data_IF_104740406546
#
_entry.id   IF_104740406546
#
_cell.length_a   1.000
_cell.length_b   1.000
_cell.length_c   1.000
_cell.angle_alpha   90.00
_cell.angle_beta   90.00
_cell.angle_gamma   90.00
#
_symmetry.space_group_name_H-M   'P 1'
#
loop_
_entity.id
_entity.type
_entity.pdbx_description
1 polymer ?
#
# COMPACT_ATOMS: atom_id res chain seq x y z
N UNK A 1 -30.08 18.75 -8.86
CA UNK A 1 -29.41 18.15 -9.50
C UNK A 1 -28.28 18.64 -9.20
N UNK A 2 -27.55 18.02 -8.23
CA UNK A 2 -26.23 17.91 -8.02
C UNK A 2 -25.28 17.15 -7.54
N UNK A 3 -25.42 15.42 -8.60
CA UNK A 3 -25.00 14.98 -8.80
C UNK A 3 -23.71 14.26 -9.49
N UNK A 4 -23.74 15.81 -10.41
CA UNK A 4 -23.02 16.33 -11.77
C UNK A 4 -21.51 16.37 -11.31
N UNK A 5 -21.51 17.82 -10.55
CA UNK A 5 -20.30 18.73 -10.21
C UNK A 5 -19.16 17.89 -9.31
N UNK A 6 -19.52 17.34 -8.12
CA UNK A 6 -18.66 15.82 -7.67
C UNK A 6 -18.34 15.32 -7.91
N UNK A 7 -18.80 14.29 -9.34
CA UNK A 7 -18.23 13.55 -9.91
C UNK A 7 -17.20 13.76 -10.73
N UNK A 8 -17.47 15.10 -11.88
CA UNK A 8 -16.62 15.81 -12.47
C UNK A 8 -15.13 16.27 -11.71
N UNK A 9 -15.17 17.18 -11.11
CA UNK A 9 -14.07 17.61 -9.93
C UNK A 9 -13.37 16.16 -9.16
N UNK A 10 -14.00 15.15 -9.28
CA UNK A 10 -13.37 13.82 -8.66
C UNK A 10 -12.60 13.46 -10.37
N UNK A 11 -12.83 13.32 -11.18
CA UNK A 11 -12.57 13.07 -12.15
C UNK A 11 -11.35 14.31 -12.94
N UNK A 12 -11.21 15.62 -12.51
CA UNK A 12 -10.31 16.21 -12.27
C UNK A 12 -9.15 16.38 -11.48
N UNK A 13 -9.25 16.28 -10.00
CA UNK A 13 -8.41 15.82 -9.29
C UNK A 13 -7.49 14.24 -9.71
N UNK A 14 -8.08 13.29 -10.02
CA UNK A 14 -7.46 11.89 -10.31
C UNK A 14 -6.57 12.44 -11.21
N UNK A 15 -6.59 13.13 -12.61
CA UNK A 15 -5.81 13.93 -13.43
C UNK A 15 -4.72 14.48 -13.40
N UNK A 16 -4.78 15.52 -11.72
CA UNK A 16 -3.58 16.10 -11.48
C UNK A 16 -2.96 15.56 -10.45
N UNK A 17 -3.42 14.41 -10.10
CA UNK A 17 -2.75 13.63 -9.08
C UNK A 17 -1.82 12.44 -8.97
N UNK A 18 -2.05 12.35 -10.06
CA UNK A 18 -1.76 10.53 -10.73
C UNK A 18 -2.50 9.41 -10.75
N UNK A 19 -1.82 8.30 -11.23
CA UNK A 19 -2.84 6.78 -11.34
C UNK A 19 -2.59 5.50 -10.54
N UNK A 20 -3.92 4.82 -10.27
CA UNK A 20 -3.54 3.43 -9.57
C UNK A 20 -2.83 2.55 -10.89
N UNK A 21 -2.45 2.21 -10.68
CA UNK A 21 -1.99 0.89 -11.84
C UNK A 21 -2.98 -0.06 -11.76
N UNK A 22 -3.89 -0.82 -12.88
CA UNK A 22 -4.82 -1.20 -13.32
C UNK A 22 -4.37 -2.68 -12.86
N UNK A 23 -5.02 -2.86 -11.31
CA UNK A 23 -5.09 -4.48 -10.72
C UNK A 23 -6.06 -4.82 -9.66
N UNK A 24 -6.55 -5.88 -10.31
CA UNK A 24 -7.86 -6.76 -9.59
C UNK A 24 -7.73 -6.23 -7.94
N UNK A 25 -8.82 -6.39 -7.56
CA UNK A 25 -9.01 -6.21 -6.41
C UNK A 25 -8.50 -4.78 -5.99
N UNK A 26 -7.75 -3.96 -6.31
CA UNK A 26 -7.40 -2.27 -5.73
C UNK A 26 -7.94 -1.62 -6.37
N UNK A 27 -8.54 -0.31 -5.89
CA UNK A 27 -9.18 0.72 -6.49
C UNK A 27 -8.98 2.09 -5.58
N UNK A 28 -8.53 3.01 -6.66
CA UNK A 28 -8.06 4.35 -5.71
C UNK A 28 -9.51 5.13 -6.22
N UNK A 29 -9.26 5.96 -5.22
CA UNK A 29 -10.25 7.62 -5.20
C UNK A 29 -9.61 8.59 -4.84
N UNK A 30 -8.99 9.31 -5.40
CA UNK A 30 -8.91 10.74 -5.53
C UNK A 30 -9.61 12.09 -5.33
N UNK A 31 -9.37 13.18 -4.66
CA UNK A 31 -10.50 13.93 -4.35
C UNK A 31 -9.90 14.96 -3.65
N UNK A 32 -10.20 16.23 -4.26
CA UNK A 32 -9.19 17.23 -3.94
C UNK A 32 -8.97 18.42 -4.78
N UNK A 33 -8.07 19.66 -4.37
CA UNK A 33 -7.99 20.29 -6.05
C UNK A 33 -6.68 21.70 -5.22
N UNK A 34 -6.01 22.06 -6.36
CA UNK A 34 -4.98 23.04 -6.05
C UNK A 34 -3.99 22.31 -5.49
N UNK A 35 -3.63 21.29 -5.85
CA UNK A 35 -2.32 20.92 -5.15
C UNK A 35 -2.38 19.91 -4.09
N UNK A 36 -3.66 19.63 -3.49
CA UNK A 36 -3.80 18.87 -2.15
C UNK A 36 -5.15 18.10 -2.19
N UNK A 37 -4.10 17.06 -2.17
CA UNK A 37 -5.52 15.36 -2.24
C UNK A 37 -5.48 14.53 -1.40
N UNK A 38 -6.59 14.10 -0.84
CA UNK A 38 -7.03 12.88 -0.74
C UNK A 38 -7.27 12.06 -1.63
N UNK A 39 -6.53 10.94 -1.43
CA UNK A 39 -6.60 9.35 -1.97
C UNK A 39 -6.72 8.15 -0.77
N UNK A 40 -7.69 7.56 -1.35
CA UNK A 40 -8.41 6.24 -0.87
C UNK A 40 -8.09 5.28 -1.43
N UNK A 41 -7.22 4.65 -1.27
CA UNK A 41 -7.38 3.44 -1.63
C UNK A 41 -8.37 2.05 -1.07
N UNK A 42 -8.78 1.71 -1.91
CA UNK A 42 -9.76 0.32 -1.07
C UNK A 42 -9.32 -0.95 -2.06
N UNK A 43 -8.61 -1.99 -0.96
CA UNK A 43 -8.63 -3.40 -1.03
C UNK A 43 -9.40 -4.43 -1.05
N UNK A 44 -9.80 -5.10 -1.97
CA UNK A 44 -11.32 -6.50 -1.87
C UNK A 44 -10.55 -7.65 -2.17
N UNK A 45 -9.85 -8.34 -1.19
CA UNK A 45 -9.39 -9.43 -2.01
C UNK A 45 -8.20 -9.42 -2.97
N UNK A 46 -7.20 -8.60 -2.85
CA UNK A 46 -6.05 -8.42 -3.45
C UNK A 46 -5.04 -9.06 -3.18
N UNK A 47 -5.32 -10.05 -4.19
CA UNK A 47 -3.71 -11.30 -4.25
C UNK A 47 -2.58 -10.62 -4.38
N UNK A 48 -1.66 -11.05 -3.62
CA UNK A 48 -0.15 -10.69 -3.51
C UNK A 48 0.31 -12.19 -3.03
N UNK A 49 1.19 -12.93 -4.77
CA UNK A 49 2.01 -14.08 -4.41
C UNK A 49 2.98 -13.66 -3.44
N UNK A 50 3.73 -14.32 -2.60
CA UNK A 50 4.58 -14.21 -2.36
C UNK A 50 5.52 -15.75 -2.59
N UNK A 51 7.39 -15.45 -2.81
CA UNK A 51 8.12 -16.36 -2.80
C UNK A 51 8.24 -17.22 -1.86
N UNK A 52 9.01 -18.12 -1.79
CA UNK A 52 9.53 -18.70 -0.61
C UNK A 52 10.81 -18.19 -0.51
N UNK A 53 11.83 -18.64 -1.56
CA UNK A 53 12.85 -17.78 -1.55
C UNK A 53 13.07 -16.36 -1.65
N UNK A 54 12.48 -15.56 -1.75
CA UNK A 54 12.37 -13.90 -0.75
C UNK A 54 12.08 -13.72 0.28
N UNK A 55 10.97 -14.37 0.49
CA UNK A 55 10.23 -14.12 2.04
C UNK A 55 9.74 -12.79 1.83
N UNK A 56 9.56 -11.51 1.00
CA UNK A 56 9.13 -10.49 0.71
C UNK A 56 8.05 -10.44 -0.87
N UNK A 57 7.17 -9.83 -0.43
CA UNK A 57 6.80 -9.18 -1.92
C UNK A 57 6.10 -7.50 -1.62
N UNK A 58 6.26 -6.70 -2.77
CA UNK A 58 5.46 -5.54 -3.15
C UNK A 58 4.42 -5.29 -4.05
N UNK A 59 3.59 -4.33 -4.07
CA UNK A 59 2.68 -3.97 -4.75
C UNK A 59 2.92 -2.53 -5.41
N UNK A 60 2.61 -2.15 -6.35
CA UNK A 60 2.55 -0.28 -6.74
C UNK A 60 0.93 -0.11 -6.11
N UNK A 61 0.58 0.50 -5.40
CA UNK A 61 -0.60 0.72 -5.35
C UNK A 61 -0.71 2.33 -6.18
N UNK A 62 0.18 3.58 -6.39
CA UNK A 62 -0.24 4.47 -6.90
C UNK A 62 1.46 5.09 -7.69
N UNK A 63 0.73 6.07 -9.11
CA UNK A 63 2.09 6.69 -9.72
C UNK A 63 1.66 8.29 -9.15
N UNK A 64 2.65 8.98 -8.15
CA UNK A 64 2.26 10.39 -7.90
C UNK A 64 2.61 11.01 -9.86
N UNK A 65 1.55 12.01 -9.75
CA UNK A 65 2.53 12.89 -10.98
C UNK A 65 3.97 13.63 -10.57
N UNK A 66 4.83 13.77 -11.45
CA UNK A 66 6.19 14.37 -11.50
C UNK A 66 6.09 15.98 -10.60
N UNK A 67 7.03 15.99 -9.59
CA UNK A 67 6.68 17.11 -8.97
C UNK A 67 7.39 16.61 -7.16
N UNK A 68 7.50 17.76 -6.71
CA UNK A 68 7.49 17.47 -5.14
C UNK A 68 6.34 16.74 -4.00
N UNK A 69 6.31 15.60 -3.72
CA UNK A 69 4.86 15.17 -2.78
C UNK A 69 5.25 15.60 -1.86
N UNK A 70 4.30 15.98 -0.54
CA UNK A 70 4.65 16.12 0.39
C UNK A 70 3.50 15.47 0.96
N UNK A 71 3.43 14.09 1.57
CA UNK A 71 2.85 13.56 2.46
C UNK A 71 2.59 14.04 3.83
N UNK A 72 1.23 14.28 4.32
CA UNK A 72 0.84 14.78 5.18
C UNK A 72 0.26 13.98 6.35
N UNK A 73 0.26 12.92 5.98
CA UNK A 73 0.30 11.71 7.15
C UNK A 73 -1.41 10.78 6.19
N UNK A 74 -2.10 10.45 7.42
CA UNK A 74 -3.32 9.57 6.82
C UNK A 74 -3.13 8.15 8.17
N UNK A 75 -4.37 7.13 7.67
CA UNK A 75 -4.59 6.08 8.40
C UNK A 75 -4.75 4.80 7.61
N UNK A 76 -4.45 3.52 7.88
CA UNK A 76 -4.16 2.49 7.37
C UNK A 76 -4.86 1.47 8.64
N UNK A 77 -6.21 0.64 7.34
CA UNK A 77 -6.16 -0.01 8.25
C UNK A 77 -6.77 -1.36 6.99
N UNK A 78 -5.83 -2.67 7.25
CA UNK A 78 -5.62 -3.94 6.38
C UNK A 78 -6.06 -5.09 7.10
N UNK A 79 -6.66 -6.19 6.65
CA UNK A 79 -6.58 -7.65 6.72
C UNK A 79 -5.87 -8.60 5.84
N UNK A 80 -5.94 -9.42 6.10
CA UNK A 80 -4.57 -10.28 5.22
C UNK A 80 -5.44 -11.99 5.20
N UNK A 81 -5.51 -12.42 4.53
CA UNK A 81 -6.28 -13.72 4.32
C UNK A 81 -4.89 -14.74 3.51
N UNK A 82 -4.39 -16.14 4.44
CA UNK A 82 -3.70 -17.09 3.30
C UNK A 82 -4.46 -17.32 2.69
N UNK A 83 -4.68 -17.96 1.06
CA UNK A 83 -5.57 -18.47 0.46
C UNK A 83 -4.67 -19.34 0.09
N UNK A 84 -3.36 -19.64 0.15
CA UNK A 84 -2.93 -21.27 -0.25
C UNK A 84 -2.97 -22.32 1.14
N UNK A 85 -2.78 -23.30 0.80
CA UNK A 85 -2.95 -24.78 2.56
C UNK A 85 -2.07 -24.01 3.15
N UNK A 86 -1.92 -24.10 4.25
CA UNK A 86 -1.53 -23.39 5.84
C UNK A 86 -0.98 -24.24 6.25
N UNK A 87 0.09 -24.02 6.49
CA UNK A 87 1.49 -24.90 7.69
C UNK A 87 2.76 -25.59 6.17
N UNK A 88 2.22 -25.87 5.18
CA UNK A 88 2.90 -26.78 3.92
C UNK A 88 3.06 -25.17 3.32
N UNK A 89 2.72 -23.57 2.87
CA UNK A 89 3.19 -22.41 2.37
C UNK A 89 3.62 -21.45 3.15
N UNK A 90 2.29 -20.76 3.76
CA UNK A 90 2.41 -19.98 4.40
C UNK A 90 2.07 -20.05 6.04
N UNK A 91 2.83 -20.28 7.15
CA UNK A 91 2.71 -20.63 8.35
C UNK A 91 1.34 -20.77 8.92
N UNK A 92 0.67 -21.43 9.98
CA UNK A 92 -0.47 -20.88 10.97
C UNK A 92 0.40 -19.75 11.70
N UNK A 93 -0.34 -18.62 12.43
CA UNK A 93 0.31 -17.60 13.08
C UNK A 93 1.27 -17.51 12.31
N UNK A 94 1.45 -17.13 11.28
CA UNK A 94 3.05 -16.79 10.96
C UNK A 94 3.26 -15.06 10.94
N UNK A 95 4.49 -14.78 11.23
CA UNK A 95 4.57 -13.02 11.50
C UNK A 95 4.75 -12.21 10.20
N UNK A 96 3.97 -11.53 9.72
CA UNK A 96 3.80 -10.91 8.46
C UNK A 96 4.20 -9.40 9.37
N UNK A 97 5.27 -8.68 8.20
CA UNK A 97 5.54 -7.56 8.43
C UNK A 97 4.50 -6.49 7.30
N UNK A 98 4.21 -5.59 7.55
CA UNK A 98 3.87 -4.71 6.03
C UNK A 98 4.14 -3.47 6.63
N UNK A 99 4.60 -1.98 4.91
CA UNK A 99 5.10 -0.94 4.94
C UNK A 99 3.89 -0.41 3.85
N UNK A 100 3.96 0.93 3.88
CA UNK A 100 4.19 1.65 2.40
C UNK A 100 5.77 2.43 2.60
N UNK A 101 6.11 2.77 1.34
CA UNK A 101 7.41 3.09 0.69
C UNK A 101 7.60 3.30 -0.25
N UNK A 102 8.37 4.54 -0.83
CA UNK A 102 8.30 5.05 -2.39
C UNK A 102 9.40 3.76 -3.27
N UNK A 103 9.58 3.24 -2.71
CA UNK A 103 10.63 2.10 -3.48
C UNK A 103 9.51 0.64 -2.91
N UNK A 104 10.37 -0.08 -3.98
CA UNK A 104 9.41 -1.61 -3.82
C UNK A 104 10.17 -2.64 -2.72
N UNK A 105 9.52 -3.43 -2.07
CA UNK A 105 10.63 -4.44 -1.29
C UNK A 105 12.05 -5.21 -1.92
N UNK A 106 12.58 -5.00 -1.43
CA UNK A 106 14.19 -5.81 -2.06
C UNK A 106 15.09 -6.88 -1.14
N UNK A 107 14.17 -6.81 -0.13
CA UNK A 107 14.72 -7.24 1.16
C UNK A 107 13.51 -7.87 2.11
N UNK A 108 13.75 -9.13 2.80
CA UNK A 108 12.91 -9.07 3.61
C UNK A 108 13.17 -8.39 5.33
N UNK A 109 14.22 -7.75 5.23
CA UNK A 109 14.18 -6.81 6.33
C UNK A 109 13.54 -5.01 5.82
N UNK A 110 12.49 -5.03 5.64
CA UNK A 110 11.92 -3.70 5.13
C UNK A 110 12.42 -2.49 6.05
N UNK A 111 13.17 -1.65 4.89
CA UNK A 111 13.74 -0.68 5.71
C UNK A 111 13.81 0.63 4.48
N UNK A 112 14.49 1.94 4.62
CA UNK A 112 14.71 3.06 4.00
C UNK A 112 13.66 3.44 3.22
N UNK A 113 13.89 3.57 1.94
CA UNK A 113 12.48 3.82 1.39
C UNK A 113 11.39 2.79 1.15
N UNK A 114 11.96 1.80 1.60
CA UNK A 114 10.76 0.84 1.64
C UNK A 114 9.60 0.78 2.52
N UNK A 115 9.89 1.75 3.92
CA UNK A 115 9.20 2.12 4.71
C UNK A 115 8.96 3.50 5.23
N UNK A 116 9.23 4.63 4.20
CA UNK A 116 9.22 5.87 4.74
C UNK A 116 7.92 6.61 4.49
N UNK A 117 6.61 6.07 4.16
CA UNK A 117 5.71 6.75 4.04
C UNK A 117 4.85 6.14 5.68
N UNK A 118 5.13 4.70 5.50
CA UNK A 118 4.35 4.13 6.90
C UNK A 118 5.43 3.34 7.21
N UNK A 119 5.98 3.54 8.54
CA UNK A 119 6.93 2.42 9.05
C UNK A 119 6.20 0.96 8.99
N UNK A 120 7.78 0.31 9.06
CA UNK A 120 7.33 -1.50 9.10
C UNK A 120 6.45 -2.11 10.35
N UNK A 121 4.78 -2.20 9.71
CA UNK A 121 3.90 -2.84 10.93
C UNK A 121 3.96 -4.21 11.13
N UNK A 122 4.46 -4.94 11.94
CA UNK A 122 4.28 -6.26 12.41
C UNK A 122 2.82 -6.79 12.86
N UNK A 123 2.51 -7.50 12.37
CA UNK A 123 1.49 -8.42 12.70
C UNK A 123 1.15 -9.80 12.41
N UNK A 124 0.63 -10.60 13.42
CA UNK A 124 0.16 -12.44 13.35
C UNK A 124 -0.98 -12.43 12.18
N UNK A 125 -0.84 -13.61 11.27
CA UNK A 125 -1.94 -13.68 10.18
C UNK A 125 -2.65 -14.81 11.09
N UNK A 126 -3.64 -14.41 12.20
CA UNK A 126 -4.57 -14.88 13.13
C UNK A 126 -5.49 -16.01 12.57
N UNK A 127 -5.88 -15.56 11.23
CA UNK A 127 -6.94 -15.98 10.18
C UNK A 127 -6.70 -17.71 10.03
N UNK A 128 -8.07 -18.33 10.49
CA UNK A 128 -7.89 -19.63 10.31
C UNK A 128 -8.33 -20.18 8.75
N UNK A 129 -7.67 -21.30 8.05
CA UNK A 129 -7.79 -21.39 7.08
C UNK A 129 -7.71 -20.11 6.29
N UNK A 130 -8.47 -19.56 5.25
CA UNK A 130 -8.94 -18.70 4.48
C UNK A 130 -9.08 -17.52 4.84
N UNK A 131 -9.55 -17.49 6.47
CA UNK A 131 -10.45 -16.24 7.16
C UNK A 131 -9.42 -15.19 6.94
N UNK A 132 -9.98 -14.07 7.10
CA UNK A 132 -9.19 -13.10 7.39
C UNK A 132 -8.94 -12.66 8.74
N UNK A 133 -7.59 -12.54 8.61
CA UNK A 133 -6.69 -11.87 9.62
C UNK A 133 -7.57 -10.79 10.67
N UNK A 134 -7.23 -10.67 12.22
CA UNK A 134 -7.71 -9.13 12.46
C UNK A 134 -7.12 -7.95 12.03
N UNK A 135 -7.83 -7.00 12.30
CA UNK A 135 -7.29 -5.56 11.68
C UNK A 135 -6.37 -5.08 11.63
N UNK A 136 -4.90 -5.12 11.21
CA UNK A 136 -4.32 -4.11 11.85
C UNK A 136 -4.25 -2.98 11.47
N UNK A 137 -4.40 -1.71 12.17
CA UNK A 137 -4.65 -0.38 12.22
C UNK A 137 -3.14 0.70 12.33
N UNK A 138 -3.01 1.33 11.63
CA UNK A 138 -1.70 2.54 12.05
C UNK A 138 -1.87 3.44 11.40
N UNK A 139 -1.22 4.79 11.80
CA UNK A 139 -1.13 5.82 10.91
C UNK A 139 -0.33 5.83 10.35
N UNK A 140 -0.61 6.73 8.98
CA UNK A 140 0.51 7.34 8.25
C UNK A 140 1.37 8.40 8.62
N UNK A 141 3.09 8.17 8.94
CA UNK A 141 3.69 8.92 9.47
C UNK A 141 3.20 10.49 8.75
N UNK A 142 3.61 11.24 9.31
CA UNK A 142 3.29 12.53 8.78
C UNK A 142 4.83 13.52 8.48
N UNK A 143 4.64 14.48 7.48
CA UNK A 143 5.21 15.69 6.81
C UNK A 143 6.55 14.28 6.63
N UNK A 144 6.25 13.82 5.52
CA UNK A 144 7.86 13.31 4.52
C UNK A 144 6.97 14.11 3.01
N UNK A 145 8.48 14.51 2.75
CA UNK A 145 8.61 15.02 1.28
C UNK A 145 9.23 13.86 0.18
N UNK A 146 8.97 13.48 -0.85
CA UNK A 146 9.82 12.78 -1.95
C UNK A 146 9.67 13.64 -3.46
N UNK A 147 11.14 13.36 -3.57
CA UNK A 147 11.75 14.33 -4.32
C UNK A 147 11.31 13.76 -5.87
N UNK A 148 9.94 14.14 -6.72
CA UNK A 148 9.78 13.25 -7.87
C UNK A 148 10.05 14.08 -9.09
N UNK A 149 10.71 15.39 -9.23
CA UNK A 149 11.04 16.12 -10.47
C UNK A 149 11.81 15.99 -11.43
N UNK A 150 12.51 14.58 -11.13
CA UNK A 150 13.25 13.65 -12.01
C UNK A 150 12.58 12.57 -12.64
N UNK A 151 11.84 11.95 -11.69
CA UNK A 151 11.30 10.78 -11.87
C UNK A 151 10.01 10.81 -11.03
N UNK A 152 8.65 10.76 -11.69
CA UNK A 152 7.40 10.51 -11.11
C UNK A 152 7.92 8.96 -9.47
N UNK A 153 7.22 10.13 -8.33
CA UNK A 153 7.32 9.33 -7.10
C UNK A 153 6.59 7.65 -7.15
N UNK A 154 6.48 6.87 -7.12
CA UNK A 154 5.58 5.21 -6.62
C UNK A 154 5.11 5.22 -5.17
N UNK A 155 4.60 5.02 -4.82
CA UNK A 155 3.81 4.14 -3.96
C UNK A 155 3.73 2.77 -4.01
N UNK A 156 4.01 2.04 -2.88
CA UNK A 156 4.03 0.56 -2.67
C UNK A 156 3.71 0.21 -1.16
N UNK A 157 3.06 -1.41 -1.58
CA UNK A 157 2.68 -1.61 -0.35
C UNK A 157 3.72 -2.67 0.06
N UNK A 158 4.44 -2.80 0.66
CA UNK A 158 5.55 -3.45 0.92
C UNK A 158 5.02 -4.66 1.80
N UNK A 159 5.74 -6.02 1.71
CA UNK A 159 5.18 -7.34 2.61
C UNK A 159 6.35 -8.30 2.70
N UNK A 160 6.48 -8.54 4.13
CA UNK A 160 7.93 -9.44 4.18
C UNK A 160 7.41 -10.26 5.74
N UNK A 161 8.12 -11.52 5.47
CA UNK A 161 8.40 -12.46 6.38
C UNK A 161 9.63 -12.58 6.88
N UNK A 162 10.07 -11.64 8.26
CA UNK A 162 11.24 -11.43 8.14
C UNK A 162 11.76 -12.66 9.21
N UNK A 163 11.05 -13.67 9.49
CA UNK A 163 11.77 -15.06 9.92
C UNK A 163 11.68 -15.98 8.78
N UNK A 164 12.95 -16.63 8.41
CA UNK A 164 12.75 -18.20 7.51
C UNK A 164 11.92 -19.28 7.87
N UNK A 165 11.25 -19.03 8.85
CA UNK A 165 10.20 -20.09 9.32
C UNK A 165 8.96 -19.71 9.26
N UNK A 166 8.43 -18.47 8.86
CA UNK A 166 7.18 -18.33 8.24
C UNK A 166 6.43 -18.72 7.13
N UNK A 167 7.44 -18.83 6.52
CA UNK A 167 6.90 -19.67 5.13
C UNK A 167 7.75 -20.32 4.90
N UNK A 168 7.22 -21.93 4.45
CA UNK A 168 7.82 -23.29 4.13
C UNK A 168 7.82 -23.71 2.30
N UNK A 169 7.10 -22.76 1.55
CA UNK A 169 6.61 -22.98 -0.02
C UNK A 169 5.97 -21.70 -0.18
N UNK A 170 6.13 -21.47 -1.64
CA UNK A 170 5.19 -20.20 -2.13
C UNK A 170 4.16 -20.36 -1.56
N UNK A 171 3.63 -18.74 -1.44
CA UNK A 171 2.30 -18.24 -0.96
C UNK A 171 1.55 -17.49 -1.37
N UNK A 172 -0.03 -17.47 -1.14
CA UNK A 172 -0.37 -16.38 -2.03
C UNK A 172 -1.65 -15.68 -0.49
N UNK A 173 -1.57 -14.24 -0.40
CA UNK A 173 -1.85 -13.53 0.52
C UNK A 173 -3.20 -12.52 -0.44
N UNK A 174 -4.10 -13.03 0.20
CA UNK A 174 -5.48 -11.62 0.17
C UNK A 174 -5.35 -10.52 1.10
N UNK A 175 -5.50 -9.02 1.00
CA UNK A 175 -5.17 -8.01 1.08
C UNK A 175 -6.66 -7.59 1.39
N UNK A 176 -7.66 -7.30 2.26
CA UNK A 176 -9.00 -6.16 2.22
C UNK A 176 -8.36 -4.90 3.63
N UNK A 177 -9.48 -3.93 2.94
CA UNK A 177 -9.33 -3.08 3.54
C UNK A 177 -8.91 -1.64 3.16
N UNK A 178 -8.76 -0.74 3.87
CA UNK A 178 -8.64 0.63 3.14
C UNK A 178 -6.88 1.34 3.70
N UNK A 179 -6.76 2.43 2.70
CA UNK A 179 -5.86 3.21 3.38
C UNK A 179 -6.24 4.41 2.74
N UNK A 180 -5.87 5.18 3.60
CA UNK A 180 -6.51 6.76 3.16
C UNK A 180 -4.87 7.81 3.62
N UNK A 181 -4.37 8.29 2.48
CA UNK A 181 -3.48 8.89 2.12
C UNK A 181 -3.73 10.87 2.34
N UNK A 182 -3.43 11.49 3.00
CA UNK A 182 -3.48 13.33 2.74
C UNK A 182 -1.98 13.60 2.15
N UNK A 183 -1.98 14.37 1.24
CA UNK A 183 -0.84 14.88 0.58
C UNK A 183 -1.24 15.94 -0.50
N UNK A 184 -0.02 16.52 -0.96
CA UNK A 184 0.34 17.57 -1.16
C UNK A 184 1.12 17.37 -2.95
N UNK A 185 0.58 17.74 -4.12
CA UNK A 185 1.67 18.47 -5.04
C UNK A 185 2.51 19.61 -5.19
N UNK A 186 3.61 19.94 -4.83
CA UNK A 186 3.64 21.45 -4.81
C UNK A 186 4.76 21.43 -6.10
N UNK A 187 4.78 20.23 -7.07
CA UNK A 187 4.68 20.76 -8.96
C UNK A 187 6.49 20.94 -8.81
N UNK A 188 7.13 20.67 -9.90
CA UNK A 188 8.26 21.23 -10.14
C UNK A 188 8.72 22.86 -9.45
N UNK A 189 9.38 22.95 -8.87
CA UNK A 189 10.41 24.11 -7.88
C UNK A 189 11.27 24.42 -7.99
N UNK A 190 11.09 24.55 -9.89
CA UNK A 190 12.22 25.21 -10.63
C UNK A 190 12.57 26.76 -10.18
#
# INVERSE_FOLDING_TARGET
>A
MTRGLSRTLSRAAAREAGFAPPKAGLAARTSGQGGAYRTVFSFNAMQVPVTDALAYASQKLFDFLDGKVRIKGGTARLQFAVLTTRASTINDNAALTWSLGSAAASSAALAGTMVNVLAATGRTLDGVGAALSTASVVDVAAALTLDGTATPVDLYLNLAFATGTDIDADGTLAITGTITLLWENWGDNA
#
